data_IF_702392758861
#
_entry.id   IF_702392758861
#
_cell.length_a   1.000
_cell.length_b   1.000
_cell.length_c   1.000
_cell.angle_alpha   90.00
_cell.angle_beta   90.00
_cell.angle_gamma   90.00
#
_symmetry.space_group_name_H-M   'P 1'
#
loop_
_entity.id
_entity.type
_entity.pdbx_description
1 polymer ?
#
# COMPACT_ATOMS: atom_id res chain seq x y z
N UNK A 1 -8.36 3.19 -25.19
CA UNK A 1 -8.94 3.73 -23.99
C UNK A 1 -9.43 5.69 -24.03
N UNK A 2 -8.17 6.29 -24.49
CA UNK A 2 -8.76 7.45 -24.91
C UNK A 2 -9.44 7.67 -25.80
N UNK A 3 -9.73 7.39 -27.12
CA UNK A 3 -10.75 7.32 -27.86
C UNK A 3 -11.95 7.04 -28.22
N UNK A 4 -12.44 5.67 -27.36
CA UNK A 4 -13.69 5.52 -26.76
C UNK A 4 -14.06 5.51 -25.22
N UNK A 5 -12.98 5.64 -24.16
CA UNK A 5 -13.58 5.65 -22.57
C UNK A 5 -13.68 7.13 -22.22
N UNK A 6 -12.79 8.16 -22.97
CA UNK A 6 -12.74 9.55 -22.71
C UNK A 6 -11.00 9.18 -21.25
N UNK A 7 -10.73 8.22 -21.14
CA UNK A 7 -9.74 7.93 -20.23
C UNK A 7 -8.28 8.40 -20.19
N UNK A 8 -7.54 8.17 -19.46
CA UNK A 8 -6.10 9.19 -19.98
C UNK A 8 -5.89 7.58 -19.25
N UNK A 9 -4.84 6.70 -19.93
CA UNK A 9 -3.91 5.72 -19.00
C UNK A 9 -2.13 5.73 -19.37
N UNK A 10 -1.66 5.40 -18.38
CA UNK A 10 -0.09 4.95 -19.07
C UNK A 10 0.37 3.93 -18.23
N UNK A 11 1.22 3.27 -19.48
CA UNK A 11 1.82 1.52 -19.07
C UNK A 11 3.25 1.24 -19.45
N UNK A 12 3.77 0.46 -18.46
CA UNK A 12 4.86 0.33 -18.35
C UNK A 12 5.29 -1.19 -18.69
N UNK A 13 6.65 -1.09 -19.32
CA UNK A 13 6.69 -2.74 -20.44
C UNK A 13 8.31 -2.95 -19.38
N UNK A 14 8.52 -4.23 -19.26
CA UNK A 14 10.01 -5.60 -18.69
C UNK A 14 9.64 -6.33 -18.53
N UNK A 15 10.80 -6.45 -18.19
CA UNK A 15 10.59 -8.66 -18.28
C UNK A 15 10.78 -8.56 -16.31
N UNK A 16 10.24 -7.92 -15.63
CA UNK A 16 10.45 -8.52 -14.48
C UNK A 16 9.02 -6.91 -13.87
N UNK A 17 8.66 -7.30 -12.37
CA UNK A 17 7.36 -6.31 -11.78
C UNK A 17 7.91 -4.96 -11.27
N UNK A 18 9.24 -5.12 -10.71
CA UNK A 18 9.60 -3.54 -10.62
C UNK A 18 10.08 -2.63 -11.28
N UNK A 19 10.55 -2.98 -12.39
CA UNK A 19 10.78 -2.49 -13.71
C UNK A 19 9.90 -1.97 -14.38
N UNK A 20 8.32 -3.26 -14.76
CA UNK A 20 7.38 -3.13 -15.52
C UNK A 20 6.60 -1.51 -14.62
N UNK A 21 6.73 -1.52 -12.85
CA UNK A 21 5.81 -0.79 -12.37
C UNK A 21 6.60 1.10 -12.25
N UNK A 22 7.48 0.66 -12.54
CA UNK A 22 8.65 1.90 -12.57
C UNK A 22 8.40 2.41 -14.19
N UNK A 23 8.23 1.92 -14.66
CA UNK A 23 8.38 2.44 -16.38
C UNK A 23 7.34 2.77 -16.60
N UNK A 24 5.47 2.32 -15.91
CA UNK A 24 4.70 2.73 -15.80
C UNK A 24 3.89 3.86 -15.13
N UNK A 25 5.42 4.38 -14.32
CA UNK A 25 5.37 5.98 -13.46
C UNK A 25 6.31 7.01 -14.63
N UNK A 26 7.09 6.63 -15.06
CA UNK A 26 7.93 7.55 -15.74
C UNK A 26 7.78 8.33 -16.94
N UNK A 27 6.69 8.02 -17.74
CA UNK A 27 6.17 8.66 -18.97
C UNK A 27 4.37 9.44 -18.28
N UNK A 28 4.12 9.50 -17.51
CA UNK A 28 3.39 9.79 -16.88
C UNK A 28 2.60 11.77 -17.31
N UNK A 29 1.27 11.74 -17.65
CA UNK A 29 0.34 11.09 -17.76
C UNK A 29 0.85 10.59 -19.68
N UNK A 30 -0.19 9.77 -19.80
CA UNK A 30 -0.29 9.41 -21.59
C UNK A 30 0.86 8.61 -21.69
N UNK A 31 1.61 7.53 -21.14
CA UNK A 31 2.75 7.64 -21.65
C UNK A 31 3.07 5.66 -21.51
N UNK A 32 3.41 5.64 -22.90
CA UNK A 32 4.21 4.41 -22.47
C UNK A 32 5.59 3.94 -22.39
N UNK A 33 5.94 3.44 -21.76
CA UNK A 33 7.24 2.98 -21.77
C UNK A 33 7.75 1.77 -21.85
N UNK A 34 9.06 1.25 -22.34
CA UNK A 34 9.30 0.50 -22.32
C UNK A 34 11.17 0.39 -21.73
N UNK A 35 11.12 -0.83 -20.65
CA UNK A 35 12.67 -1.20 -20.23
C UNK A 35 13.50 -2.34 -21.00
N UNK A 36 13.97 -2.39 -21.93
CA UNK A 36 14.42 -3.69 -22.20
C UNK A 36 15.74 -3.72 -21.13
N UNK A 37 15.86 -5.13 -21.35
CA UNK A 37 16.92 -5.80 -20.12
C UNK A 37 18.23 -5.51 -20.54
N UNK A 38 19.08 -4.92 -21.52
CA UNK A 38 19.76 -4.81 -21.97
C UNK A 38 20.31 -3.09 -21.20
N UNK A 39 19.29 -2.54 -21.35
CA UNK A 39 18.92 -0.85 -20.62
C UNK A 39 18.43 -0.82 -19.63
N UNK A 40 18.44 -1.82 -18.52
CA UNK A 40 18.16 -1.88 -17.47
C UNK A 40 18.62 -1.46 -16.42
N UNK A 41 19.70 -1.71 -16.20
CA UNK A 41 21.01 -1.28 -15.03
C UNK A 41 21.27 0.06 -15.46
N UNK A 42 21.20 0.80 -16.60
CA UNK A 42 21.75 2.03 -16.62
C UNK A 42 20.47 2.55 -16.60
N UNK A 43 19.24 2.58 -16.57
CA UNK A 43 18.10 3.26 -16.08
C UNK A 43 18.20 3.33 -14.77
N UNK A 44 18.56 1.83 -13.78
CA UNK A 44 17.94 1.79 -12.34
C UNK A 44 18.96 2.86 -11.88
N UNK A 45 20.32 3.22 -12.26
CA UNK A 45 21.58 3.64 -11.69
C UNK A 45 21.03 5.27 -11.68
N UNK A 46 20.01 5.77 -13.01
CA UNK A 46 20.16 6.79 -13.11
C UNK A 46 18.46 7.17 -12.02
N UNK A 47 17.55 6.28 -11.43
CA UNK A 47 16.39 6.36 -10.73
C UNK A 47 16.49 7.25 -9.75
N UNK A 48 15.86 7.89 -9.54
CA UNK A 48 16.04 8.81 -7.92
C UNK A 48 15.30 7.58 -6.87
N UNK A 49 16.31 7.35 -5.97
CA UNK A 49 15.98 6.13 -4.72
C UNK A 49 13.80 6.40 -4.60
N UNK A 50 13.61 7.80 -4.95
CA UNK A 50 12.14 7.66 -4.17
C UNK A 50 11.16 7.32 -5.33
N UNK A 51 11.86 6.54 -6.27
CA UNK A 51 10.89 6.36 -7.83
C UNK A 51 10.92 4.64 -7.12
N UNK A 52 11.78 4.50 -6.40
CA UNK A 52 12.07 2.39 -6.47
C UNK A 52 10.91 2.18 -5.24
N UNK A 53 9.77 1.43 -6.16
CA UNK A 53 8.96 0.62 -5.68
C UNK A 53 8.66 0.18 -4.05
N UNK A 54 7.86 0.73 -3.42
CA UNK A 54 7.84 0.51 -1.70
C UNK A 54 8.87 1.63 -1.07
N UNK A 55 9.28 2.71 -1.94
CA UNK A 55 9.97 3.80 -1.16
C UNK A 55 8.95 5.03 -0.34
N UNK A 56 8.68 4.65 0.36
CA UNK A 56 7.74 6.14 0.26
C UNK A 56 8.53 7.26 0.99
N UNK A 57 7.93 8.62 1.47
CA UNK A 57 8.67 9.60 2.54
C UNK A 57 9.80 9.44 3.12
N UNK A 58 8.88 8.60 4.51
CA UNK A 58 10.02 7.84 5.17
C UNK A 58 11.11 7.58 5.14
N UNK A 59 11.31 6.50 4.39
CA UNK A 59 12.10 5.73 3.52
C UNK A 59 13.30 6.45 2.69
N UNK A 60 12.40 7.06 2.16
CA UNK A 60 12.99 8.52 1.31
C UNK A 60 14.20 9.43 2.44
N UNK A 61 14.01 9.78 2.98
CA UNK A 61 14.05 10.65 4.08
C UNK A 61 15.19 9.81 4.73
N UNK A 62 15.37 8.60 5.08
CA UNK A 62 16.13 7.70 5.42
C UNK A 62 17.40 7.30 4.19
N UNK A 63 17.08 6.72 3.31
CA UNK A 63 18.08 7.16 2.07
C UNK A 63 18.99 7.67 2.13
N UNK A 64 18.45 9.71 2.11
CA UNK A 64 18.75 10.97 2.20
C UNK A 64 19.55 11.01 3.38
N UNK A 65 19.67 10.17 4.38
CA UNK A 65 20.44 10.68 5.35
C UNK A 65 22.03 9.81 5.44
N UNK A 66 21.64 8.44 4.72
CA UNK A 66 23.04 7.44 4.29
C UNK A 66 23.38 8.08 2.95
N UNK A 67 23.34 8.89 2.46
CA UNK A 67 24.01 9.81 1.24
C UNK A 67 23.64 9.17 0.03
N UNK A 68 22.40 8.06 0.29
CA UNK A 68 21.63 7.20 -1.10
C UNK A 68 20.48 8.28 -2.17
N UNK A 69 21.12 8.88 -2.66
CA UNK A 69 20.29 9.90 -4.03
C UNK A 69 19.04 8.89 -5.00
N UNK A 70 20.10 7.95 -5.73
CA UNK A 70 20.04 7.46 -6.66
C UNK A 70 20.11 5.36 -6.47
N UNK A 71 19.78 5.24 -7.78
CA UNK A 71 19.94 3.51 -8.10
C UNK A 71 21.37 3.28 -7.53
N UNK A 72 22.21 4.23 -8.42
CA UNK A 72 23.66 3.99 -8.85
C UNK A 72 24.21 4.04 -7.21
N UNK A 73 23.98 4.96 -6.08
CA UNK A 73 24.37 5.17 -4.51
C UNK A 73 23.77 4.07 -4.13
N UNK A 74 22.66 3.73 -4.20
CA UNK A 74 22.31 2.29 -3.70
C UNK A 74 22.57 1.24 -4.38
N UNK A 75 23.34 0.64 -5.43
CA UNK A 75 23.95 -0.31 -6.24
C UNK A 75 25.26 -0.29 -5.21
N UNK A 76 25.79 0.19 -4.58
CA UNK A 76 26.99 0.28 -3.93
C UNK A 76 27.22 -0.06 -2.56
N UNK A 77 25.82 -0.26 -1.79
CA UNK A 77 25.28 -0.40 -0.37
C UNK A 77 25.41 -1.59 -0.69
N UNK A 78 26.51 -2.33 0.63
CA UNK A 78 26.54 -3.98 1.44
C UNK A 78 25.00 -4.37 1.65
N UNK A 79 24.89 -5.60 1.33
CA UNK A 79 23.73 -6.00 1.85
C UNK A 79 23.50 -6.01 3.46
N UNK A 80 24.65 -6.27 3.68
CA UNK A 80 24.43 -6.52 5.49
C UNK A 80 23.84 -4.97 5.88
N UNK A 81 24.47 -4.02 5.29
CA UNK A 81 23.99 -2.46 5.74
C UNK A 81 22.68 -2.05 5.25
N UNK A 82 21.97 -2.65 4.26
CA UNK A 82 21.13 -2.39 3.67
C UNK A 82 19.77 -3.17 4.28
N UNK A 83 20.44 -4.62 5.29
CA UNK A 83 18.98 -5.12 6.06
C UNK A 83 19.34 -4.77 7.50
N UNK A 84 20.58 -3.94 8.36
CA UNK A 84 20.21 -3.69 9.56
C UNK A 84 19.88 -2.10 9.40
N UNK A 85 19.91 -1.19 8.37
CA UNK A 85 18.96 -0.07 8.09
C UNK A 85 17.43 -0.34 7.73
N UNK A 86 17.22 -1.50 6.84
CA UNK A 86 15.67 -1.41 6.09
C UNK A 86 14.89 -2.93 6.48
N UNK A 87 15.72 -3.51 7.21
CA UNK A 87 14.96 -4.84 7.47
C UNK A 87 14.82 -5.74 6.29
N UNK A 88 13.94 -6.20 5.85
CA UNK A 88 13.61 -7.77 5.20
C UNK A 88 13.68 -6.72 3.61
N UNK A 89 12.53 -5.19 3.94
CA UNK A 89 12.83 -4.39 2.87
C UNK A 89 14.41 -4.07 2.05
N UNK A 90 15.82 -4.09 3.30
CA UNK A 90 16.92 -3.58 2.40
C UNK A 90 17.13 -5.05 1.37
N UNK A 91 16.95 -5.95 1.65
CA UNK A 91 17.10 -7.12 0.33
C UNK A 91 16.66 -6.93 -0.34
N UNK A 92 15.16 -6.03 -0.63
CA UNK A 92 14.41 -6.11 -1.87
C UNK A 92 15.08 -4.75 -2.28
N UNK A 93 15.43 -3.93 -1.27
CA UNK A 93 16.36 -3.13 -2.53
C UNK A 93 17.62 -3.08 -3.02
N UNK A 94 18.46 -4.04 -2.27
CA UNK A 94 19.56 -4.65 -2.81
C UNK A 94 19.48 -5.29 -4.10
N UNK A 95 18.16 -6.30 -4.24
CA UNK A 95 18.04 -6.51 -5.68
C UNK A 95 17.07 -6.05 -6.95
N UNK A 96 16.80 -5.06 -6.02
CA UNK A 96 16.31 -3.86 -7.52
C UNK A 96 17.32 -3.52 -7.91
N UNK A 97 18.32 -2.74 -6.92
CA UNK A 97 19.32 -1.84 -7.42
C UNK A 97 20.11 -2.55 -8.79
N UNK A 98 20.05 -3.93 -8.57
CA UNK A 98 20.83 -4.77 -9.63
C UNK A 98 19.38 -5.28 -10.48
N UNK A 99 18.63 -4.99 -10.91
CA UNK A 99 17.44 -4.96 -11.87
C UNK A 99 16.96 -6.63 -11.43
N UNK A 100 16.92 -7.32 -10.33
CA UNK A 100 16.37 -8.26 -9.45
C UNK A 100 15.10 -8.40 -9.46
N UNK A 101 13.85 -9.09 -9.81
CA UNK A 101 12.81 -9.08 -8.95
C UNK A 101 12.09 -10.38 -9.50
N UNK A 102 12.06 -11.39 -8.74
CA UNK A 102 11.63 -12.99 -9.16
C UNK A 102 10.30 -12.93 -8.78
N UNK A 103 9.74 -11.99 -8.51
CA UNK A 103 8.01 -12.25 -7.78
C UNK A 103 7.44 -12.62 -9.15
N UNK A 104 6.82 -13.57 -8.85
CA UNK A 104 5.62 -14.21 -10.01
C UNK A 104 4.62 -13.29 -10.12
N UNK A 105 4.53 -12.97 -11.47
CA UNK A 105 2.70 -12.33 -11.60
C UNK A 105 1.45 -13.19 -11.11
N UNK A 106 0.86 -12.57 -9.93
CA UNK A 106 -0.20 -13.53 -9.53
C UNK A 106 -1.37 -12.94 -9.43
N UNK A 107 -2.42 -12.98 -10.58
CA UNK A 107 -3.75 -12.97 -10.89
C UNK A 107 -4.62 -12.85 -9.27
N UNK A 108 -4.82 -13.94 -9.83
CA UNK A 108 -5.60 -14.24 -8.07
C UNK A 108 -5.41 -14.36 -6.94
N UNK A 109 -5.05 -13.48 -5.70
CA UNK A 109 -4.83 -13.66 -3.74
C UNK A 109 -5.81 -13.84 -3.23
N UNK A 110 -5.04 -14.52 -2.19
CA UNK A 110 -6.08 -15.12 -0.94
C UNK A 110 -6.51 -13.48 -0.19
N UNK A 111 -7.26 -13.19 -0.36
CA UNK A 111 -8.01 -12.11 0.40
C UNK A 111 -7.40 -12.28 1.74
N UNK A 112 -6.72 -11.12 2.94
CA UNK A 112 -5.91 -11.08 3.99
C UNK A 112 -6.62 -9.89 4.65
N UNK A 113 -7.86 -9.49 4.42
CA UNK A 113 -9.07 -8.52 5.33
C UNK A 113 -9.80 -8.21 4.36
N UNK A 114 -11.22 -7.90 5.27
CA UNK A 114 -12.28 -6.87 4.50
C UNK A 114 -12.36 -6.17 5.48
N UNK A 115 -12.64 -4.93 4.39
CA UNK A 115 -12.93 -3.74 5.45
C UNK A 115 -13.99 -2.60 4.51
N UNK A 116 -14.90 -2.03 5.34
CA UNK A 116 -15.68 -0.50 4.49
C UNK A 116 -14.63 0.69 5.17
N UNK A 117 -15.23 1.73 4.36
CA UNK A 117 -14.65 3.12 4.76
C UNK A 117 -15.79 3.92 4.51
N UNK A 118 -16.15 5.24 4.85
CA UNK A 118 -16.55 5.84 4.49
C UNK A 118 -15.86 7.46 4.64
N UNK A 119 -16.10 8.30 3.60
CA UNK A 119 -15.76 10.01 4.02
C UNK A 119 -16.95 10.96 4.03
N UNK A 120 -16.81 11.41 5.08
CA UNK A 120 -18.02 12.28 5.13
C UNK A 120 -17.58 13.80 4.71
N UNK A 121 -18.46 14.51 4.10
CA UNK A 121 -18.64 16.10 3.68
C UNK A 121 -17.90 16.98 4.65
N UNK A 122 -18.94 16.91 5.46
CA UNK A 122 -18.50 17.47 7.40
C UNK A 122 -18.58 17.07 8.22
N UNK A 123 -17.54 17.21 9.04
CA UNK A 123 -16.87 16.70 9.56
C UNK A 123 -17.89 16.37 10.89
N UNK A 124 -17.81 15.25 11.60
CA UNK A 124 -18.96 14.97 12.95
C UNK A 124 -18.12 15.39 13.88
N UNK A 125 -18.83 16.46 15.17
CA UNK A 125 -17.97 16.30 16.19
C UNK A 125 -18.86 15.80 17.07
N UNK A 126 -20.32 15.25 16.73
CA UNK A 126 -20.33 14.72 18.13
C UNK A 126 -20.79 12.53 17.64
N UNK A 127 -20.16 12.57 19.31
CA UNK A 127 -19.84 10.88 19.55
C UNK A 127 -21.05 10.29 19.62
N UNK A 128 -22.03 10.32 19.39
CA UNK A 128 -23.54 9.44 19.41
C UNK A 128 -23.91 9.33 18.03
N UNK A 129 -23.32 10.56 17.01
CA UNK A 129 -24.03 10.61 15.56
C UNK A 129 -22.64 9.01 15.15
N UNK A 130 -21.42 9.86 15.32
CA UNK A 130 -20.37 8.41 15.01
C UNK A 130 -20.99 7.09 15.52
N UNK A 131 -21.33 6.79 16.56
CA UNK A 131 -21.90 5.60 16.80
C UNK A 131 -22.91 4.78 16.25
N UNK A 132 -23.61 5.43 15.56
CA UNK A 132 -24.68 5.36 14.68
C UNK A 132 -24.08 5.18 13.48
N UNK A 133 -23.20 5.83 13.18
CA UNK A 133 -22.03 5.66 11.43
C UNK A 133 -21.58 4.59 11.79
N UNK A 134 -21.38 3.88 13.27
CA UNK A 134 -20.11 2.60 13.16
C UNK A 134 -21.15 1.55 13.38
N UNK A 135 -22.51 1.84 13.59
CA UNK A 135 -23.58 0.88 13.19
C UNK A 135 -23.75 0.37 11.89
N UNK A 136 -23.87 1.35 10.80
CA UNK A 136 -23.92 1.18 9.66
C UNK A 136 -22.66 0.30 8.75
N UNK A 137 -21.89 0.68 9.23
CA UNK A 137 -20.73 0.68 8.72
C UNK A 137 -20.37 -0.91 9.12
N UNK A 138 -20.44 -1.41 10.30
CA UNK A 138 -20.99 -2.90 10.99
C UNK A 138 -21.83 -3.72 9.84
N UNK A 139 -23.06 -3.25 9.64
CA UNK A 139 -23.63 -3.90 8.84
C UNK A 139 -23.49 -4.10 7.53
N UNK A 140 -22.66 -2.98 6.78
CA UNK A 140 -21.79 -2.82 5.60
C UNK A 140 -20.45 -3.86 5.47
N UNK A 141 -19.53 -3.64 6.26
CA UNK A 141 -18.61 -5.11 6.73
C UNK A 141 -19.49 -6.83 7.01
N UNK A 142 -20.74 -6.71 7.60
CA UNK A 142 -21.08 -7.95 7.94
C UNK A 142 -21.23 -8.32 6.52
N UNK A 143 -21.87 -7.78 5.42
CA UNK A 143 -22.23 -7.86 4.15
C UNK A 143 -21.47 -8.66 3.38
N UNK A 144 -20.33 -7.50 3.62
CA UNK A 144 -18.67 -7.77 2.73
C UNK A 144 -18.46 -9.29 2.96
N UNK A 145 -18.27 -9.70 4.22
CA UNK A 145 -17.66 -10.89 4.58
C UNK A 145 -18.89 -12.07 4.30
N UNK A 146 -20.19 -11.82 4.34
CA UNK A 146 -20.93 -13.24 3.78
C UNK A 146 -20.88 -13.08 2.36
N UNK A 147 -20.66 -11.70 2.35
CA UNK A 147 -20.55 -12.46 0.28
C UNK A 147 -18.53 -12.84 0.35
N UNK A 148 -17.86 -12.13 1.01
CA UNK A 148 -16.58 -12.70 0.33
C UNK A 148 -15.97 -14.12 1.38
N UNK A 149 -16.60 -14.88 2.02
CA UNK A 149 -16.70 -16.30 2.59
C UNK A 149 -15.57 -15.68 3.55
N UNK A 150 -14.87 -14.19 3.84
CA UNK A 150 -13.74 -14.15 4.54
C UNK A 150 -14.41 -14.37 5.96
N UNK A 151 -13.28 -14.66 6.69
CA UNK A 151 -13.58 -14.95 8.44
C UNK A 151 -12.03 -14.55 8.42
N UNK A 152 -12.90 -13.34 10.07
CA UNK A 152 -11.44 -12.55 10.79
C UNK A 152 -11.57 -12.45 12.42
N UNK A 153 -10.42 -12.50 12.63
CA UNK A 153 -11.07 -12.31 14.09
C UNK A 153 -10.10 -10.95 14.60
N UNK A 154 -9.45 -10.55 14.19
CA UNK A 154 -9.08 -9.17 14.40
C UNK A 154 -9.89 -7.75 13.71
N UNK A 155 -10.37 -6.81 14.67
CA UNK A 155 -11.35 -5.88 14.10
C UNK A 155 -10.65 -4.83 14.50
N UNK A 156 -10.57 -3.80 13.43
CA UNK A 156 -9.39 -2.68 13.12
C UNK A 156 -10.47 -1.16 12.92
N UNK A 157 -10.49 -0.27 13.89
CA UNK A 157 -10.99 0.75 13.71
C UNK A 157 -9.68 2.44 13.43
N UNK A 158 -10.18 2.61 11.99
CA UNK A 158 -9.53 3.68 12.00
C UNK A 158 -10.28 4.93 11.92
N UNK A 159 -9.55 6.32 12.44
CA UNK A 159 -10.22 7.19 12.17
C UNK A 159 -9.45 8.41 11.63
N UNK A 160 -10.20 9.36 10.61
CA UNK A 160 -9.03 10.20 10.50
C UNK A 160 -9.56 11.40 10.70
N UNK A 161 -8.90 12.45 11.26
CA UNK A 161 -9.56 13.46 11.34
C UNK A 161 -9.28 14.79 10.32
N UNK A 162 -9.71 16.04 10.42
CA UNK A 162 -9.90 17.17 9.58
C UNK A 162 -8.90 17.35 8.67
N UNK A 163 -7.52 17.15 9.96
CA UNK A 163 -6.37 17.52 9.75
C UNK A 163 -5.70 16.37 8.81
N UNK A 164 -6.26 15.62 8.54
CA UNK A 164 -5.65 14.07 8.24
C UNK A 164 -4.73 13.34 8.80
N UNK A 165 -4.94 13.72 10.54
CA UNK A 165 -4.10 12.65 10.77
C UNK A 165 -4.92 11.87 11.06
N UNK A 166 -4.36 10.72 11.42
CA UNK A 166 -4.79 8.98 11.36
C UNK A 166 -4.93 8.45 12.61
N UNK A 167 -5.75 8.26 13.48
CA UNK A 167 -5.52 7.08 14.24
C UNK A 167 -6.00 5.50 13.94
N UNK A 168 -5.27 4.66 14.37
CA UNK A 168 -5.76 3.12 13.98
C UNK A 168 -5.78 2.50 15.58
N UNK A 169 -6.56 1.59 15.58
CA UNK A 169 -6.55 0.50 16.74
C UNK A 169 -7.38 -0.33 16.68
N UNK A 170 -6.87 -1.59 17.27
CA UNK A 170 -7.20 -2.99 16.88
C UNK A 170 -7.36 -4.12 17.96
N UNK A 171 -8.53 -4.83 17.43
CA UNK A 171 -8.45 -5.44 19.19
C UNK A 171 -8.44 -7.17 17.88
N UNK A 172 -7.93 -8.43 18.45
CA UNK A 172 -7.92 -9.56 18.43
C UNK A 172 -8.94 -10.12 19.19
N UNK A 173 -9.55 -10.89 18.60
CA UNK A 173 -10.59 -12.00 19.14
C UNK A 173 -9.74 -13.86 19.23
N UNK A 174 -10.73 -14.66 20.03
CA UNK A 174 -9.92 -15.80 19.97
C UNK A 174 -11.15 -16.97 18.77
N UNK A 175 -11.76 -15.52 18.86
CA UNK A 175 -13.10 -16.88 17.93
C UNK A 175 -13.32 -15.62 16.69
N UNK A 176 -13.70 -15.85 15.47
CA UNK A 176 -14.21 -15.50 14.48
C UNK A 176 -15.46 -14.32 15.08
N UNK A 177 -15.03 -13.24 14.17
CA UNK A 177 -16.03 -12.06 14.25
C UNK A 177 -16.97 -12.16 13.63
N UNK A 178 -18.66 -12.67 13.89
CA UNK A 178 -19.63 -12.93 12.91
C UNK A 178 -20.76 -12.40 13.69
N UNK A 179 -20.96 -11.91 14.67
CA UNK A 179 -22.05 -11.31 15.30
C UNK A 179 -21.56 -9.67 15.63
N UNK A 180 -22.75 -9.45 14.76
CA UNK A 180 -23.13 -7.70 14.45
C UNK A 180 -22.95 -6.87 16.33
N UNK A 181 -23.81 -7.37 17.30
CA UNK A 181 -23.47 -6.50 18.21
C UNK A 181 -22.10 -6.56 19.23
N UNK A 182 -21.66 -7.98 18.70
CA UNK A 182 -20.42 -8.20 19.34
C UNK A 182 -19.34 -7.44 18.33
N UNK A 183 -19.50 -6.75 17.52
CA UNK A 183 -18.76 -5.79 16.16
C UNK A 183 -18.68 -4.70 16.95
N UNK A 184 -19.91 -4.49 16.89
CA UNK A 184 -20.39 -3.16 16.97
C UNK A 184 -19.76 -2.52 18.51
N UNK A 185 -20.22 -3.53 19.68
CA UNK A 185 -19.40 -3.04 21.11
C UNK A 185 -18.21 -3.14 20.83
N UNK A 186 -17.02 -3.82 20.00
CA UNK A 186 -15.76 -3.82 20.28
C UNK A 186 -15.68 -2.51 18.96
N UNK A 187 -15.95 -2.27 18.23
CA UNK A 187 -15.83 -1.06 17.34
C UNK A 187 -15.67 0.65 18.24
N UNK A 188 -17.11 0.27 18.93
CA UNK A 188 -17.37 1.62 20.02
C UNK A 188 -16.34 1.67 21.07
N UNK A 189 -15.83 0.39 21.63
CA UNK A 189 -14.54 0.43 22.52
C UNK A 189 -13.33 0.80 22.42
N UNK A 190 -13.15 0.34 21.00
CA UNK A 190 -11.77 1.05 19.92
C UNK A 190 -12.02 2.70 19.88
N UNK A 191 -13.21 3.41 20.07
CA UNK A 191 -13.03 4.99 19.56
C UNK A 191 -13.01 4.94 21.16
N UNK A 192 -12.88 4.92 22.07
CA UNK A 192 -12.57 5.52 23.41
C UNK A 192 -11.13 6.23 23.47
#
# INVERSE_FOLDING_TARGET
>A
IRTELNLVASAGVSYNKFLAKVASDWRKPDGLCTIHPSRAQHFIEQLPVKAFWGVGPVTQEKFLKLGVKTGADLLKMPLEELIAQFGQSGLTYYKFARGIDDRPVVAERVRKSVGCEVTYDVDIPDRSIVIEELGILTDDLLRRLAKSGFVGTTLTLKVRFFNFATVTRSLSADRPLTDRDTILKDAIALLA
#
